data_IF_956068055153
#
_entry.id   IF_956068055153
#
_cell.length_a   1.000
_cell.length_b   1.000
_cell.length_c   1.000
_cell.angle_alpha   90.00
_cell.angle_beta   90.00
_cell.angle_gamma   90.00
#
_symmetry.space_group_name_H-M   'P 1'
#
loop_
_entity.id
_entity.type
_entity.pdbx_description
1 polymer ?
#
# COMPACT_ATOMS: atom_id res chain seq x y z
N UNK A 1 -20.89 -8.55 -16.37
CA UNK A 1 -20.53 -8.23 -17.39
C UNK A 1 -19.20 -7.72 -17.80
N UNK A 2 -18.85 -7.81 -19.41
CA UNK A 2 -17.24 -7.45 -19.56
C UNK A 2 -16.89 -5.96 -18.46
N UNK A 3 -18.01 -5.09 -18.96
CA UNK A 3 -17.95 -3.88 -18.50
C UNK A 3 -17.59 -3.39 -17.19
N UNK A 4 -18.32 -4.05 -16.42
CA UNK A 4 -18.32 -4.64 -14.94
C UNK A 4 -17.03 -5.08 -14.27
N UNK A 5 -16.75 -6.37 -15.05
CA UNK A 5 -15.04 -7.02 -14.70
C UNK A 5 -13.87 -5.62 -14.78
N UNK A 6 -13.57 -4.96 -16.20
CA UNK A 6 -12.83 -4.38 -16.14
C UNK A 6 -12.87 -3.45 -15.38
N UNK A 7 -14.09 -2.76 -14.54
CA UNK A 7 -14.48 -1.48 -14.02
C UNK A 7 -13.83 -2.38 -12.36
N UNK A 8 -13.79 -3.69 -12.15
CA UNK A 8 -13.47 -3.94 -10.91
C UNK A 8 -11.87 -4.42 -11.46
N UNK A 9 -11.75 -4.74 -12.34
CA UNK A 9 -10.36 -4.93 -11.99
C UNK A 9 -9.63 -3.58 -12.21
N UNK A 10 -9.82 -2.66 -12.74
CA UNK A 10 -8.79 -1.24 -12.36
C UNK A 10 -9.05 -0.65 -11.38
N UNK A 11 -10.47 -0.84 -10.91
CA UNK A 11 -10.55 -0.14 -9.02
C UNK A 11 -9.47 -0.99 -8.14
N UNK A 12 -9.64 -2.39 -7.91
CA UNK A 12 -8.54 -3.28 -7.53
C UNK A 12 -7.25 -3.22 -7.95
N UNK A 13 -7.14 -3.09 -8.87
CA UNK A 13 -5.49 -2.53 -9.20
C UNK A 13 -5.20 -1.15 -9.14
N UNK A 14 -5.78 -0.26 -9.02
CA UNK A 14 -5.59 1.37 -8.35
C UNK A 14 -5.47 1.08 -6.92
N UNK A 15 -6.35 0.24 -6.31
CA UNK A 15 -5.71 -0.01 -5.07
C UNK A 15 -4.78 -0.35 -4.63
N UNK A 16 -4.47 -1.85 -5.02
CA UNK A 16 -3.21 -2.28 -4.54
C UNK A 16 -2.13 -1.64 -5.22
N UNK A 17 -1.86 -0.44 -6.13
CA UNK A 17 -1.07 0.44 -6.62
C UNK A 17 -0.83 1.63 -5.47
N UNK A 18 -1.93 1.72 -4.69
CA UNK A 18 -1.82 2.97 -3.79
C UNK A 18 -1.21 2.88 -2.51
N UNK A 19 -1.99 1.19 -1.98
CA UNK A 19 -1.01 0.36 -0.79
C UNK A 19 0.48 -0.05 -1.21
N UNK A 20 0.61 -0.14 -2.18
CA UNK A 20 1.94 -0.49 -2.30
C UNK A 20 3.23 0.65 -2.63
N UNK A 21 2.62 1.90 -2.84
CA UNK A 21 3.34 3.39 -2.81
C UNK A 21 3.14 3.87 -1.50
N UNK A 22 2.27 3.68 -0.80
CA UNK A 22 2.53 4.30 0.44
C UNK A 22 3.35 3.34 1.32
N UNK A 23 3.16 1.84 1.45
CA UNK A 23 4.38 0.87 1.84
C UNK A 23 5.43 1.41 1.38
N UNK A 24 5.79 1.47 0.00
CA UNK A 24 7.58 2.00 -0.48
C UNK A 24 7.62 3.27 0.27
N UNK A 25 6.71 4.26 0.47
CA UNK A 25 7.10 5.47 1.28
C UNK A 25 7.80 5.05 2.22
N UNK A 26 6.78 4.22 3.21
CA UNK A 26 6.98 4.09 4.55
C UNK A 26 8.43 3.09 4.79
N UNK A 27 8.68 2.23 4.30
CA UNK A 27 9.32 1.09 4.43
C UNK A 27 10.24 0.65 3.32
N UNK A 28 10.11 1.22 2.16
CA UNK A 28 11.23 1.15 1.03
C UNK A 28 12.73 1.51 1.57
N UNK A 29 13.61 1.26 0.75
CA UNK A 29 14.98 0.94 0.39
C UNK A 29 15.13 2.30 -0.09
N UNK A 30 15.77 3.62 0.69
CA UNK A 30 16.12 4.45 -0.09
C UNK A 30 17.11 4.53 -1.28
N UNK A 31 17.48 3.35 -1.51
CA UNK A 31 18.93 3.40 -2.50
C UNK A 31 18.53 2.73 -3.65
N UNK A 32 16.85 2.37 -3.59
CA UNK A 32 15.91 2.27 -4.77
C UNK A 32 15.13 2.87 -4.99
N UNK A 33 14.25 3.14 -4.01
CA UNK A 33 13.25 4.10 -4.36
C UNK A 33 13.63 5.72 -4.92
N UNK A 34 14.67 6.17 -4.73
CA UNK A 34 15.78 7.47 -4.72
C UNK A 34 15.08 8.60 -3.95
N UNK A 35 14.29 7.98 -2.80
CA UNK A 35 13.39 9.06 -1.68
C UNK A 35 13.67 9.09 -0.17
N UNK A 36 13.71 9.82 0.09
CA UNK A 36 13.51 10.26 1.70
C UNK A 36 12.49 8.83 2.34
N UNK A 37 13.11 8.04 2.86
CA UNK A 37 11.74 7.11 3.88
C UNK A 37 10.82 7.86 5.04
N UNK A 38 9.77 7.39 4.69
CA UNK A 38 8.61 8.52 5.44
C UNK A 38 8.13 9.53 5.15
N UNK A 39 8.53 10.34 4.14
CA UNK A 39 7.78 11.70 3.56
C UNK A 39 6.68 11.74 3.83
N UNK A 40 5.52 10.91 4.10
CA UNK A 40 4.29 11.05 4.34
C UNK A 40 4.29 11.08 5.81
N UNK A 41 4.90 10.24 6.40
CA UNK A 41 4.68 10.61 7.87
C UNK A 41 5.36 11.73 8.63
N UNK A 42 6.71 12.61 8.13
CA UNK A 42 6.82 13.54 7.93
C UNK A 42 6.08 15.10 7.53
N UNK A 43 4.84 14.56 6.90
CA UNK A 43 3.94 15.26 5.97
C UNK A 43 2.77 15.34 6.76
N UNK A 44 2.64 14.23 8.02
CA UNK A 44 1.46 14.11 8.92
C UNK A 44 0.41 13.79 7.92
N UNK A 45 0.82 13.18 6.76
CA UNK A 45 -0.52 12.47 5.99
C UNK A 45 -1.11 11.68 6.52
N UNK A 46 -2.51 11.52 6.77
CA UNK A 46 -3.18 10.31 7.07
C UNK A 46 -3.49 9.42 5.77
N UNK A 47 -2.17 8.21 5.68
CA UNK A 47 -1.88 7.33 4.63
C UNK A 47 -3.08 6.08 5.29
N UNK A 48 -3.12 5.26 4.73
CA UNK A 48 -3.67 4.11 5.08
C UNK A 48 -3.31 3.01 5.99
N UNK A 49 -1.69 3.18 5.66
CA UNK A 49 -1.31 2.57 7.35
C UNK A 49 -1.38 3.26 8.28
N UNK A 50 -1.97 4.40 8.83
CA UNK A 50 -2.37 5.10 9.66
C UNK A 50 -3.72 4.83 10.25
N UNK A 51 -4.55 5.08 9.31
CA UNK A 51 -6.02 4.58 9.71
C UNK A 51 -6.13 3.09 10.37
N UNK A 52 -4.91 2.18 9.92
CA UNK A 52 -4.75 1.12 10.41
C UNK A 52 -4.55 0.83 11.99
N UNK A 53 -2.98 1.61 11.94
CA UNK A 53 -2.77 1.76 13.53
C UNK A 53 -4.15 2.02 14.41
N UNK A 54 -4.76 3.25 13.85
CA UNK A 54 -5.47 3.48 14.54
C UNK A 54 -7.25 2.45 15.21
N UNK A 55 -6.99 1.87 14.14
CA UNK A 55 -8.33 0.21 14.32
C UNK A 55 -7.52 -0.60 14.73
N UNK A 56 -6.59 -1.17 14.62
CA UNK A 56 -6.43 -2.32 15.73
C UNK A 56 -4.85 -2.63 16.35
N UNK A 57 -4.10 -1.29 16.87
CA UNK A 57 -3.08 -1.30 17.57
C UNK A 57 -3.98 -1.51 19.13
N UNK A 58 -3.36 -1.65 20.63
CA UNK A 58 -3.67 -1.58 21.66
C UNK A 58 -4.10 0.14 22.16
N UNK A 59 -4.77 0.52 22.94
CA UNK A 59 -4.46 2.32 23.32
C UNK A 59 -3.49 2.49 23.63
N UNK A 60 -2.60 1.80 24.42
CA UNK A 60 -1.75 2.49 25.02
C UNK A 60 -0.50 2.79 23.31
N UNK A 61 -0.40 1.98 22.45
CA UNK A 61 0.31 2.44 20.82
C UNK A 61 -0.07 3.05 20.43
N UNK A 62 -1.76 3.39 20.46
CA UNK A 62 -2.84 5.07 19.33
C UNK A 62 -1.75 5.98 20.27
N UNK A 63 -2.22 5.91 21.60
CA UNK A 63 -1.45 7.09 22.37
C UNK A 63 -0.47 7.68 21.83
N UNK A 64 0.45 6.66 21.96
CA UNK A 64 2.17 6.89 21.72
C UNK A 64 2.30 7.25 20.48
N UNK A 65 1.38 6.70 19.20
CA UNK A 65 1.40 7.12 17.60
C UNK A 65 0.73 8.60 17.79
N UNK A 66 0.19 8.74 18.23
CA UNK A 66 -0.73 10.18 18.72
C UNK A 66 0.39 11.22 19.24
N UNK A 67 0.88 10.81 19.95
CA UNK A 67 2.26 11.53 20.47
C UNK A 67 3.35 11.57 19.61
N UNK A 68 3.92 10.90 19.02
CA UNK A 68 4.86 10.97 18.00
C UNK A 68 4.22 11.68 16.78
N UNK A 69 3.09 11.97 16.11
CA UNK A 69 2.71 12.52 14.86
C UNK A 69 2.80 14.23 15.70
N UNK A 70 2.43 14.28 16.54
CA UNK A 70 2.87 15.50 17.45
C UNK A 70 4.20 16.28 17.62
N UNK A 71 5.21 15.18 17.18
CA UNK A 71 6.52 16.05 17.75
C UNK A 71 7.37 16.31 16.16
N UNK A 72 8.55 17.20 16.48
CA UNK A 72 9.53 17.77 15.49
C UNK A 72 10.34 17.04 15.75
N UNK A 73 11.15 16.25 15.08
CA UNK A 73 12.44 15.94 15.28
C UNK A 73 12.89 14.62 14.11
N UNK A 74 13.99 14.79 13.73
CA UNK A 74 14.64 13.94 12.97
C UNK A 74 14.24 11.95 13.21
N UNK A 75 14.16 11.87 14.58
CA UNK A 75 13.41 10.72 14.84
C UNK A 75 12.36 10.05 14.45
N UNK A 76 11.41 10.98 14.43
CA UNK A 76 9.89 10.78 14.54
C UNK A 76 9.90 9.65 13.34
N UNK A 77 10.20 9.69 12.36
CA UNK A 77 10.24 8.77 11.35
C UNK A 77 10.32 7.29 11.80
N UNK A 78 11.70 6.94 12.52
CA UNK A 78 12.31 5.97 13.02
C UNK A 78 11.22 5.44 13.94
N UNK A 79 10.87 6.02 14.47
CA UNK A 79 9.72 5.75 16.24
C UNK A 79 8.26 5.13 15.19
N UNK A 80 7.92 6.01 14.61
CA UNK A 80 6.33 5.64 13.90
C UNK A 80 6.75 4.18 12.85
N UNK A 81 7.72 4.11 11.87
CA UNK A 81 8.21 3.17 11.65
C UNK A 81 8.13 1.65 12.59
N UNK A 82 8.98 1.79 13.58
CA UNK A 82 9.20 0.78 14.84
C UNK A 82 7.52 0.21 15.41
N UNK A 83 6.86 1.89 15.75
CA UNK A 83 5.28 1.20 16.26
C UNK A 83 4.76 0.30 14.82
N UNK A 84 4.48 1.00 13.88
CA UNK A 84 4.28 0.28 12.65
C UNK A 84 4.45 -1.02 12.80
N UNK A 85 5.59 -1.56 12.98
CA UNK A 85 6.05 -3.16 12.55
C UNK A 85 5.42 -3.79 14.15
N UNK A 86 5.41 -2.76 15.03
CA UNK A 86 4.71 -3.57 16.60
C UNK A 86 3.58 -3.82 16.09
N UNK A 87 2.71 -3.18 15.54
CA UNK A 87 1.26 -3.14 15.53
C UNK A 87 0.95 -4.50 14.13
N UNK A 88 2.21 -5.01 13.28
CA UNK A 88 1.93 -5.51 12.66
C UNK A 88 1.61 -4.70 10.91
N UNK A 89 1.67 -4.09 10.79
CA UNK A 89 1.12 -2.97 9.78
C UNK A 89 1.49 -3.25 8.72
N UNK A 90 3.10 -3.78 8.26
CA UNK A 90 4.19 -3.61 7.22
C UNK A 90 3.42 -5.18 6.84
N UNK A 91 3.28 -6.75 7.74
CA UNK A 91 2.35 -7.46 7.01
C UNK A 91 1.19 -7.45 6.44
N UNK A 92 0.06 -6.42 6.91
CA UNK A 92 -1.11 -6.27 6.86
C UNK A 92 -0.67 -5.50 5.48
N UNK A 93 0.30 -4.66 5.56
CA UNK A 93 -0.28 -3.91 4.21
C UNK A 93 0.26 -5.17 3.02
N UNK A 94 1.23 -5.30 2.94
CA UNK A 94 1.55 -6.58 2.36
C UNK A 94 0.72 -7.29 1.43
N UNK A 95 -0.14 -8.21 2.89
CA UNK A 95 -1.07 -9.09 2.47
C UNK A 95 -2.32 -8.07 2.10
N UNK A 96 -2.73 -6.90 2.28
CA UNK A 96 -3.68 -6.10 1.25
C UNK A 96 -3.55 -5.99 -0.17
N UNK A 97 -2.29 -5.58 -0.23
CA UNK A 97 -2.03 -5.38 -1.87
C UNK A 97 -2.09 -6.69 -2.28
N UNK A 98 -1.45 -8.01 -1.96
CA UNK A 98 -1.74 -9.38 -2.09
C UNK A 98 -2.85 -9.80 -2.98
N UNK A 99 -3.99 -9.19 -1.92
CA UNK A 99 -5.24 -9.52 -1.79
C UNK A 99 -6.40 -8.62 -3.14
N UNK A 100 -6.03 -7.44 -2.89
CA UNK A 100 -5.94 -6.61 -4.60
C UNK A 100 -5.89 -6.88 -5.60
N UNK A 101 -4.50 -7.28 -5.91
CA UNK A 101 -3.74 -7.38 -7.03
C UNK A 101 -4.54 -8.83 -7.37
N UNK A 102 -4.74 -10.22 -6.22
CA UNK A 102 -5.77 -11.28 -6.65
C UNK A 102 -7.07 -11.19 -7.70
N UNK A 103 -7.70 -9.94 -6.84
CA UNK A 103 -9.07 -9.59 -6.75
C UNK A 103 -8.66 -8.96 -8.68
N UNK A 104 -7.67 -8.03 -8.77
CA UNK A 104 -8.03 -7.80 -9.68
C UNK A 104 -7.45 -8.29 -10.88
N UNK A 105 -6.66 -9.31 -10.83
CA UNK A 105 -6.29 -10.68 -12.15
C UNK A 105 -7.68 -11.44 -12.15
N UNK A 106 -8.36 -11.81 -11.03
CA UNK A 106 -9.55 -12.60 -10.71
C UNK A 106 -10.70 -11.83 -12.25
N UNK A 107 -10.54 -10.32 -11.68
CA UNK A 107 -12.15 -9.81 -12.99
C UNK A 107 -11.37 -9.55 -13.94
N UNK A 108 -10.06 -9.68 -14.31
CA UNK A 108 -9.33 -9.81 -15.65
C UNK A 108 -9.65 -10.81 -16.45
N UNK A 109 -9.55 -12.22 -15.96
CA UNK A 109 -9.81 -13.28 -16.18
C UNK A 109 -11.41 -13.64 -16.43
N UNK A 110 -12.29 -12.73 -15.89
CA UNK A 110 -13.58 -13.19 -16.30
C UNK A 110 -13.86 -12.22 -17.38
N UNK A 111 -13.56 -11.19 -17.59
CA UNK A 111 -13.55 -11.06 -18.90
C UNK A 111 -13.79 -11.67 -20.01
N UNK A 112 -14.80 -12.26 -20.73
CA UNK A 112 -14.96 -13.04 -21.77
C UNK A 112 -15.28 -12.80 -23.05
N UNK A 113 -13.93 -12.52 -23.36
CA UNK A 113 -12.80 -12.11 -24.52
C UNK A 113 -11.72 -12.90 -25.09
N UNK A 114 -11.33 -13.28 -26.30
CA UNK A 114 -9.91 -14.39 -25.98
C UNK A 114 -8.87 -13.90 -25.17
N UNK A 115 -7.82 -14.37 -24.25
CA UNK A 115 -7.38 -14.15 -23.71
C UNK A 115 -5.36 -13.36 -24.56
N UNK A 116 -5.77 -13.30 -25.50
CA UNK A 116 -4.51 -12.56 -26.58
C UNK A 116 -5.25 -10.76 -26.13
N UNK A 117 -6.62 -10.46 -25.98
CA UNK A 117 -6.98 -9.25 -25.72
C UNK A 117 -6.76 -8.93 -24.35
N UNK A 118 -6.47 -9.78 -23.31
CA UNK A 118 -6.26 -9.19 -21.78
C UNK A 118 -4.61 -8.49 -21.96
N UNK A 119 -3.90 -9.21 -23.04
CA UNK A 119 -2.29 -9.32 -22.62
C UNK A 119 -1.56 -7.70 -22.24
N UNK A 120 -1.85 -7.12 -22.75
CA UNK A 120 -1.47 -5.37 -22.54
C UNK A 120 -1.75 -5.18 -21.05
N UNK A 121 -3.43 -5.53 -20.59
CA UNK A 121 -3.86 -5.27 -19.11
C UNK A 121 -2.68 -6.13 -18.34
N UNK A 122 -2.59 -7.40 -18.78
CA UNK A 122 -1.84 -8.05 -18.00
C UNK A 122 -0.42 -7.85 -17.50
N UNK A 123 0.43 -6.89 -18.53
CA UNK A 123 1.54 -6.34 -18.09
C UNK A 123 1.78 -5.17 -17.88
N UNK A 124 0.44 -4.54 -18.00
CA UNK A 124 -0.19 -3.30 -16.78
C UNK A 124 0.30 -3.38 -15.87
N UNK A 125 -0.50 -4.35 -15.00
CA UNK A 125 -0.98 -5.05 -13.37
C UNK A 125 0.64 -5.31 -13.19
N UNK A 126 1.48 -6.33 -14.22
CA UNK A 126 2.76 -6.79 -13.59
C UNK A 126 3.69 -5.20 -13.49
N UNK A 127 3.67 -4.16 -14.75
CA UNK A 127 4.31 -3.14 -14.30
C UNK A 127 4.49 -2.48 -12.85
N UNK A 128 2.97 -2.52 -12.73
CA UNK A 128 2.44 -1.58 -11.59
C UNK A 128 2.72 -2.40 -10.18
N UNK A 129 2.82 -3.79 -10.15
CA UNK A 129 2.76 -4.42 -9.27
C UNK A 129 4.16 -4.50 -8.83
N UNK A 130 5.24 -5.26 -10.01
CA UNK A 130 7.01 -5.40 -9.48
C UNK A 130 8.00 -4.30 -9.55
N UNK A 131 7.39 -2.91 -8.68
CA UNK A 131 8.09 -1.79 -8.43
C UNK A 131 9.38 -2.24 -7.84
N UNK A 132 10.02 -3.67 -7.90
CA UNK A 132 11.41 -3.31 -7.16
C UNK A 132 12.60 -2.40 -7.93
N UNK A 133 12.43 -1.31 -8.13
CA UNK A 133 13.61 -0.61 -8.70
C UNK A 133 13.75 0.48 -7.23
#
# INVERSE_FOLDING_TARGET
GNQEHLYQFGKNLGIAFQVQDDYLDAFGDPSKFGKQVGGDILADKKTFLVIHVLESCSDAQKKEFKRLMKEEGNDKVQHVLALFRECGVDKWANGLKEKYINLAEYHLEEVAVPSARKESLKKLMQFLVQRDH
#
